data_IF_626509137350
#
_entry.id   IF_626509137350
#
_cell.length_a   1.000
_cell.length_b   1.000
_cell.length_c   1.000
_cell.angle_alpha   90.00
_cell.angle_beta   90.00
_cell.angle_gamma   90.00
#
_symmetry.space_group_name_H-M   'P 1'
#
loop_
_entity.id
_entity.type
_entity.pdbx_description
1 polymer ?
#
# COMPACT_ATOMS: atom_id res chain seq x y z
N UNK A 1 5.63 -3.34 26.80
CA UNK A 1 5.16 -3.83 25.66
C UNK A 1 5.55 -3.13 24.72
N UNK A 2 7.05 -2.97 23.08
CA UNK A 2 6.60 -2.13 22.85
C UNK A 2 6.09 -2.65 21.40
N UNK A 3 5.21 -1.28 20.76
CA UNK A 3 4.82 -1.76 19.25
C UNK A 3 5.83 -1.32 18.29
N UNK A 4 6.31 -2.32 17.45
CA UNK A 4 7.89 -1.69 16.59
C UNK A 4 6.93 -1.31 15.30
N UNK A 5 5.95 -2.24 14.49
CA UNK A 5 5.39 -1.91 12.81
C UNK A 5 3.68 -1.71 13.21
N UNK A 6 2.71 -1.30 12.90
CA UNK A 6 1.45 -0.95 12.54
C UNK A 6 1.40 -1.08 11.42
N UNK A 7 0.69 -2.04 11.41
CA UNK A 7 -0.37 -2.22 9.85
C UNK A 7 -1.95 -1.51 9.93
N UNK A 8 -1.68 -0.93 9.38
CA UNK A 8 -3.19 0.12 8.87
C UNK A 8 -3.67 -0.07 7.54
N UNK A 9 -4.68 -0.91 7.43
CA UNK A 9 -5.54 -1.55 6.41
C UNK A 9 -6.68 -0.64 6.47
N UNK A 10 -7.00 0.76 6.24
CA UNK A 10 -7.90 1.34 6.25
C UNK A 10 -7.68 2.59 5.56
N UNK A 11 -8.99 3.04 4.45
CA UNK A 11 -8.70 3.86 3.81
C UNK A 11 -8.95 5.36 4.24
N UNK A 12 -8.26 6.71 3.65
CA UNK A 12 -9.12 8.07 4.46
C UNK A 12 -8.46 8.32 6.13
N UNK A 13 -7.88 6.95 6.76
CA UNK A 13 -7.36 7.66 8.00
C UNK A 13 -5.74 7.34 8.28
N UNK A 14 -4.93 7.22 7.35
CA UNK A 14 -3.51 7.09 7.36
C UNK A 14 -2.75 7.97 7.81
N UNK A 15 -3.14 9.50 7.82
CA UNK A 15 -2.30 10.88 8.17
C UNK A 15 -2.90 11.04 9.52
N UNK A 16 -3.71 10.63 10.24
CA UNK A 16 -3.49 10.31 11.85
C UNK A 16 -2.92 9.02 12.61
N UNK A 17 -2.98 8.41 12.09
CA UNK A 17 -2.04 7.27 12.38
C UNK A 17 -0.82 7.54 11.99
N UNK A 18 -0.08 8.00 11.30
CA UNK A 18 1.33 8.52 10.65
C UNK A 18 1.69 9.46 11.81
N UNK A 19 1.00 10.57 12.12
CA UNK A 19 0.77 11.95 12.88
C UNK A 19 1.41 11.75 14.54
N UNK A 20 0.10 10.25 14.31
CA UNK A 20 0.46 9.53 16.07
C UNK A 20 1.85 9.25 15.91
N UNK A 21 2.12 7.89 15.42
CA UNK A 21 3.48 7.80 15.27
C UNK A 21 4.57 8.77 15.26
N UNK A 22 4.46 9.65 14.56
CA UNK A 22 5.47 10.50 14.61
C UNK A 22 5.82 11.37 15.71
N UNK A 23 4.68 11.85 16.74
CA UNK A 23 4.72 12.10 17.88
C UNK A 23 4.58 11.65 19.04
N UNK A 24 4.81 10.17 18.35
CA UNK A 24 5.25 9.07 19.71
C UNK A 24 6.95 9.06 19.44
N UNK A 25 7.65 9.09 18.40
CA UNK A 25 8.77 8.78 18.07
C UNK A 25 9.22 9.74 18.53
N UNK A 26 8.73 11.22 18.34
CA UNK A 26 9.47 12.76 19.01
C UNK A 26 9.52 12.90 20.31
N UNK A 27 8.42 12.53 21.07
CA UNK A 27 8.39 12.94 22.61
C UNK A 27 9.34 13.10 23.58
N UNK A 28 9.58 14.18 23.95
CA UNK A 28 10.37 14.57 24.65
C UNK A 28 10.76 13.78 26.05
N UNK A 29 9.75 12.93 26.47
CA UNK A 29 9.85 11.95 27.46
C UNK A 29 10.43 10.77 26.98
N UNK A 30 10.30 10.41 25.25
CA UNK A 30 10.56 8.88 25.46
C UNK A 30 12.11 8.19 26.01
N UNK A 31 12.32 7.49 26.27
CA UNK A 31 13.21 5.97 26.55
C UNK A 31 14.32 6.44 25.49
N UNK A 32 15.31 6.44 25.84
CA UNK A 32 16.60 6.76 25.12
C UNK A 32 16.84 5.46 24.08
N UNK A 33 16.45 4.14 24.91
CA UNK A 33 16.66 3.35 24.12
C UNK A 33 15.36 2.53 23.55
N UNK A 34 14.55 3.44 23.50
CA UNK A 34 12.80 3.17 22.47
C UNK A 34 13.22 3.13 21.33
N UNK A 35 12.74 1.41 20.80
CA UNK A 35 12.64 1.40 19.60
C UNK A 35 11.33 2.29 18.73
N UNK A 36 12.25 2.73 17.68
CA UNK A 36 10.55 3.30 16.71
C UNK A 36 9.68 2.62 16.25
N UNK A 37 8.49 3.26 16.43
CA UNK A 37 7.52 2.69 16.03
C UNK A 37 6.96 3.53 14.64
N UNK A 38 6.93 1.88 13.75
CA UNK A 38 6.41 2.36 11.60
C UNK A 38 5.23 1.71 11.57
N UNK A 39 5.11 2.30 10.13
CA UNK A 39 3.88 2.55 9.31
C UNK A 39 3.78 1.41 8.57
N UNK A 40 3.04 0.55 8.13
CA UNK A 40 2.95 -0.39 6.84
C UNK A 40 1.51 0.42 6.64
N UNK A 41 0.70 0.69 5.61
CA UNK A 41 -0.41 1.39 5.52
C UNK A 41 -0.96 0.65 4.15
N UNK A 42 -2.28 1.32 3.86
CA UNK A 42 -3.05 0.52 2.59
C UNK A 42 -4.10 1.85 2.06
N UNK A 43 -3.34 2.85 1.24
CA UNK A 43 -3.90 4.44 0.87
C UNK A 43 -4.14 5.32 2.04
N UNK A 44 -4.01 6.84 1.54
CA UNK A 44 -3.00 7.09 0.07
C UNK A 44 -1.41 6.42 0.70
N UNK A 45 -1.12 6.59 -0.78
CA UNK A 45 0.51 6.68 -0.78
C UNK A 45 0.86 7.88 -0.02
N UNK A 46 1.37 7.76 1.57
CA UNK A 46 1.63 8.82 2.27
C UNK A 46 3.41 8.82 1.76
N UNK A 47 4.43 8.49 0.74
CA UNK A 47 5.63 8.75 0.52
C UNK A 47 5.46 10.40 -0.41
N UNK A 48 4.07 10.69 -0.87
CA UNK A 48 4.10 11.77 -1.60
C UNK A 48 3.80 13.16 -0.53
N UNK A 49 3.07 12.76 0.35
CA UNK A 49 3.05 13.85 1.83
C UNK A 49 3.72 14.06 2.87
N UNK A 50 4.31 13.38 3.07
CA UNK A 50 5.25 12.99 4.44
C UNK A 50 6.78 14.09 3.66
N UNK A 51 7.09 14.61 4.66
CA UNK A 51 8.02 15.12 4.78
C UNK A 51 9.69 14.26 4.71
N UNK A 52 11.07 14.44 4.56
CA UNK A 52 11.74 13.65 4.36
C UNK A 52 12.44 13.37 6.04
N UNK A 53 12.43 14.55 6.54
CA UNK A 53 12.44 13.48 8.92
C UNK A 53 11.14 13.04 8.82
N UNK A 54 10.23 12.70 8.34
CA UNK A 54 9.46 11.83 9.43
C UNK A 54 8.60 10.81 8.00
N UNK A 55 9.63 10.30 7.01
CA UNK A 55 8.92 9.61 5.90
C UNK A 55 10.22 7.85 6.50
N UNK A 56 10.97 8.72 7.22
CA UNK A 56 11.55 7.35 7.81
C UNK A 56 11.13 6.52 8.82
N UNK A 57 9.36 6.70 9.23
CA UNK A 57 8.78 6.24 9.86
C UNK A 57 7.85 5.16 9.34
N UNK A 58 7.68 5.51 7.82
CA UNK A 58 6.80 4.81 6.47
C UNK A 58 7.55 3.61 5.89
N UNK A 59 7.54 2.37 6.78
CA UNK A 59 7.90 1.41 5.71
C UNK A 59 7.83 0.93 4.70
N UNK A 60 6.26 0.98 4.19
CA UNK A 60 5.99 0.62 3.24
C UNK A 60 4.81 1.32 3.00
N UNK A 61 3.75 1.41 1.41
CA UNK A 61 2.59 1.77 1.02
C UNK A 61 1.89 0.66 -0.14
N UNK A 62 0.46 0.03 0.85
CA UNK A 62 0.09 -0.61 -0.63
C UNK A 62 -1.21 -0.01 -1.45
N UNK A 63 -0.89 0.64 -2.67
CA UNK A 63 -1.61 1.58 -3.38
C UNK A 63 -2.46 1.02 -4.19
N UNK A 64 -3.67 1.08 -4.30
CA UNK A 64 -4.30 0.86 -5.20
C UNK A 64 -4.18 2.01 -6.62
N UNK A 65 -4.28 1.43 -7.82
CA UNK A 65 -3.62 1.96 -9.18
C UNK A 65 -4.86 2.15 -9.92
N UNK A 66 -5.40 3.14 -9.39
CA UNK A 66 -6.82 3.34 -9.70
C UNK A 66 -6.60 4.29 -11.30
N UNK A 67 -5.45 4.92 -11.61
CA UNK A 67 -5.16 5.43 -12.56
C UNK A 67 -5.30 4.44 -13.90
N UNK A 68 -4.19 3.35 -13.62
CA UNK A 68 -4.46 1.53 -13.96
C UNK A 68 -5.31 1.58 -15.04
N UNK A 69 -6.24 1.31 -13.56
CA UNK A 69 -7.90 0.69 -13.37
C UNK A 69 -8.42 1.79 -15.28
N UNK A 70 -8.61 3.44 -14.38
CA UNK A 70 -9.30 3.71 -15.21
C UNK A 70 -8.42 3.68 -16.90
N UNK A 71 -7.51 3.94 -17.04
CA UNK A 71 -7.16 3.86 -18.14
C UNK A 71 -7.16 2.74 -19.36
N UNK A 72 -6.94 1.53 -18.10
CA UNK A 72 -7.51 -0.15 -19.37
C UNK A 72 -9.47 0.00 -19.18
N UNK A 73 -10.26 0.55 -18.54
CA UNK A 73 -11.60 0.96 -18.80
C UNK A 73 -11.76 1.45 -20.02
N UNK A 74 -11.47 2.66 -20.09
CA UNK A 74 -10.98 4.03 -21.24
C UNK A 74 -10.79 2.84 -22.24
N UNK A 75 -9.67 2.46 -22.54
CA UNK A 75 -8.61 1.73 -23.85
C UNK A 75 -9.56 0.63 -23.96
N UNK A 76 -10.62 -0.65 -23.14
CA UNK A 76 -11.01 -1.42 -23.72
C UNK A 76 -12.39 -0.63 -24.40
N UNK A 77 -13.14 0.70 -23.60
CA UNK A 77 -14.27 1.00 -24.32
C UNK A 77 -14.18 1.83 -25.67
N UNK A 78 -13.11 2.32 -25.75
CA UNK A 78 -12.86 2.78 -27.10
C UNK A 78 -12.68 1.79 -28.12
N UNK A 79 -11.90 1.09 -27.54
CA UNK A 79 -11.53 -0.53 -28.74
C UNK A 79 -12.80 -1.50 -28.97
N UNK A 80 -14.10 -1.10 -28.61
CA UNK A 80 -15.27 -1.93 -28.25
C UNK A 80 -14.93 -3.79 -27.59
N UNK A 81 -13.80 -3.52 -27.00
CA UNK A 81 -13.25 -4.99 -26.09
C UNK A 81 -14.27 -5.27 -24.60
N UNK A 82 -14.66 -6.10 -24.59
CA UNK A 82 -15.13 -6.72 -23.53
C UNK A 82 -14.49 -6.75 -22.30
N UNK A 83 -14.92 -6.32 -21.38
CA UNK A 83 -14.13 -6.63 -19.52
C UNK A 83 -14.64 -7.77 -19.34
N UNK A 84 -13.27 -8.45 -19.21
CA UNK A 84 -13.80 -9.86 -19.59
C UNK A 84 -13.83 -10.70 -18.53
N UNK A 85 -14.10 -10.41 -17.10
CA UNK A 85 -14.09 -11.28 -16.34
C UNK A 85 -14.93 -11.28 -15.32
N UNK A 86 -15.15 -12.78 -15.28
CA UNK A 86 -17.07 -13.17 -14.50
C UNK A 86 -16.36 -13.07 -12.90
N UNK A 87 -16.70 -12.07 -12.23
CA UNK A 87 -16.14 -12.06 -10.65
C UNK A 87 -17.57 -12.89 -10.26
N UNK A 88 -18.66 -12.94 -10.09
CA UNK A 88 -19.64 -14.08 -9.80
C UNK A 88 -20.72 -14.25 -10.87
N UNK A 89 -20.76 -15.08 -11.27
CA UNK A 89 -21.86 -15.70 -12.43
C UNK A 89 -23.07 -16.13 -12.03
N UNK A 90 -23.08 -16.13 -10.69
CA UNK A 90 -24.40 -16.49 -10.17
C UNK A 90 -25.44 -15.52 -9.70
N UNK A 91 -24.88 -14.34 -9.82
CA UNK A 91 -25.09 -12.91 -9.38
C UNK A 91 -25.17 -11.77 -10.25
N UNK A 92 -24.50 -12.44 -11.39
CA UNK A 92 -24.19 -11.87 -12.39
C UNK A 92 -23.07 -10.52 -12.89
N UNK A 93 -21.75 -10.37 -11.82
CA UNK A 93 -21.44 -9.62 -11.21
C UNK A 93 -20.50 -9.99 -12.64
N UNK A 94 -19.81 -9.10 -13.56
CA UNK A 94 -18.89 -8.67 -14.49
C UNK A 94 -18.27 -7.57 -14.31
N UNK A 95 -17.03 -7.85 -14.46
CA UNK A 95 -15.86 -7.09 -14.31
C UNK A 95 -14.36 -7.35 -14.33
N UNK A 96 -13.07 -6.50 -14.05
CA UNK A 96 -11.95 -7.13 -14.06
C UNK A 96 -10.98 -6.77 -12.84
N UNK A 97 -10.76 -8.04 -12.18
CA UNK A 97 -10.15 -7.68 -11.21
C UNK A 97 -8.64 -7.59 -11.20
N UNK A 98 -8.00 -6.09 -10.87
CA UNK A 98 -6.91 -5.95 -10.80
C UNK A 98 -6.27 -5.96 -10.09
N UNK A 99 -5.23 -6.70 -10.53
CA UNK A 99 -4.31 -7.35 -9.29
C UNK A 99 -2.59 -6.97 -9.08
N UNK A 100 -1.88 -7.55 -8.41
CA UNK A 100 -0.12 -6.88 -8.41
C UNK A 100 0.30 -7.60 -9.95
N UNK A 101 -0.05 -8.72 -10.80
CA UNK A 101 0.03 -9.03 -11.55
C UNK A 101 0.07 -7.79 -13.10
N UNK A 102 -1.45 -7.48 -12.55
CA UNK A 102 -2.02 -6.58 -13.31
C UNK A 102 -1.42 -5.06 -13.54
N UNK A 103 -0.57 -4.90 -12.66
CA UNK A 103 -0.27 -3.67 -12.05
C UNK A 103 -1.41 -2.85 -11.34
N UNK A 104 -2.31 -3.53 -10.99
CA UNK A 104 -3.36 -2.87 -10.26
C UNK A 104 -3.10 -2.14 -9.00
N UNK A 105 -2.35 -2.94 -8.20
CA UNK A 105 -1.72 -2.87 -6.71
C UNK A 105 -0.07 -2.69 -6.96
N UNK A 106 0.28 -1.96 -6.33
CA UNK A 106 1.73 -1.54 -5.87
C UNK A 106 1.76 -1.63 -5.06
N UNK A 107 2.76 -2.10 -4.04
CA UNK A 107 3.94 -1.78 -2.95
C UNK A 107 4.65 -0.83 -2.87
N UNK A 108 4.83 0.11 -2.75
CA UNK A 108 5.88 0.96 -2.43
C UNK A 108 6.60 1.37 -1.55
N UNK A 109 7.84 0.82 -1.72
CA UNK A 109 8.97 0.61 -0.54
C UNK A 109 9.88 1.55 -1.07
N UNK A 110 10.09 3.05 0.08
CA UNK A 110 11.19 3.31 0.13
C UNK A 110 12.20 3.65 1.48
N UNK A 111 11.62 2.86 2.62
CA UNK A 111 12.47 3.13 3.51
C UNK A 111 13.70 1.82 3.14
N UNK A 112 14.51 2.71 4.27
CA UNK A 112 16.07 1.90 3.89
C UNK A 112 16.15 0.73 4.52
N UNK A 113 14.86 0.20 5.85
CA UNK A 113 15.07 -0.41 6.78
C UNK A 113 14.93 -1.81 5.75
N UNK A 114 14.06 -1.64 4.68
CA UNK A 114 13.15 -2.77 3.90
C UNK A 114 13.58 -2.76 2.26
N UNK A 115 14.57 -1.99 1.92
CA UNK A 115 15.75 -1.74 1.03
C UNK A 115 16.14 -3.32 -0.03
N UNK A 116 16.35 -3.48 0.96
CA UNK A 116 17.12 -5.19 0.79
C UNK A 116 16.28 -5.99 0.46
N UNK A 117 15.23 -6.24 0.99
CA UNK A 117 13.94 -7.22 1.21
C UNK A 117 12.86 -6.81 -0.02
N UNK A 118 13.17 -5.77 -0.83
CA UNK A 118 12.14 -5.24 -1.55
C UNK A 118 11.89 -6.06 -2.44
N UNK A 119 13.14 -6.95 -2.78
CA UNK A 119 12.76 -7.78 -4.24
C UNK A 119 11.55 -9.17 -3.60
N UNK A 120 12.16 -9.42 -2.22
CA UNK A 120 11.67 -10.76 -1.75
C UNK A 120 9.88 -10.21 -1.45
N UNK A 121 9.73 -9.29 -0.83
CA UNK A 121 8.20 -9.11 -0.98
C UNK A 121 7.81 -8.91 -2.02
N UNK A 122 8.34 -8.50 -2.92
CA UNK A 122 7.81 -8.24 -4.69
C UNK A 122 7.33 -9.73 -5.03
N UNK A 123 8.17 -10.30 -4.85
CA UNK A 123 8.57 -12.00 -5.38
C UNK A 123 7.24 -13.00 -4.54
N UNK A 124 6.91 -12.31 -3.27
CA UNK A 124 6.22 -12.97 -2.24
C UNK A 124 4.71 -11.90 -2.39
N UNK A 125 4.19 -11.47 -2.64
CA UNK A 125 3.21 -10.77 -3.07
C UNK A 125 2.49 -11.31 -4.26
N UNK A 126 3.86 -11.20 -5.28
CA UNK A 126 3.06 -12.11 -7.02
C UNK A 126 2.59 -13.82 -6.65
N UNK A 127 3.63 -14.25 -5.92
CA UNK A 127 3.08 -15.51 -5.57
C UNK A 127 1.90 -15.61 -4.85
N UNK A 128 1.25 -14.68 -4.16
CA UNK A 128 0.44 -14.81 -2.84
C UNK A 128 -1.09 -14.76 -4.05
N UNK A 129 -1.12 -14.16 -5.32
CA UNK A 129 -1.90 -14.28 -6.83
C UNK A 129 -2.25 -15.59 -7.66
N UNK A 130 -0.89 -16.22 -7.15
CA UNK A 130 -1.09 -17.45 -8.06
C UNK A 130 -1.34 -18.55 -8.12
N UNK A 131 -2.29 -18.01 -6.58
CA UNK A 131 -3.00 -19.18 -5.94
C UNK A 131 -4.54 -19.22 -6.33
#
# INVERSE_FOLDING_TARGET
>A
MGIDVIYLATSGSGDGAFDAIVKANTAKNRKKNAVDANLILTEPDLYLSVTSATSKYLLASVVKRVDIAVADVIGKAVNNSQLSDVLDAKAGIYGHRYTIADKGIEIVIKSKVLATQSAAINAAASAAYAR
#
